data_IF_806354350218
#
_entry.id   IF_806354350218
#
_cell.length_a   1.000
_cell.length_b   1.000
_cell.length_c   1.000
_cell.angle_alpha   90.00
_cell.angle_beta   90.00
_cell.angle_gamma   90.00
#
_symmetry.space_group_name_H-M   'P 1'
#
loop_
_entity.id
_entity.type
_entity.pdbx_description
1 polymer ?
#
# COMPACT_ATOMS: atom_id res chain seq x y z
N UNK A 1 2.08 17.49 17.74
CA UNK A 1 3.52 17.11 17.34
C UNK A 1 3.34 16.85 16.06
N UNK A 2 4.57 17.51 15.42
CA UNK A 2 4.77 17.56 14.07
C UNK A 2 5.42 16.40 13.51
N UNK A 3 4.77 15.80 12.97
CA UNK A 3 5.14 14.00 12.43
C UNK A 3 6.31 14.95 11.10
N UNK A 4 7.45 15.08 11.18
CA UNK A 4 7.96 15.37 9.99
C UNK A 4 8.26 14.01 8.89
N UNK A 5 8.30 14.10 8.38
CA UNK A 5 8.43 13.50 7.07
C UNK A 5 9.61 13.70 6.73
N UNK A 6 10.98 13.11 7.25
CA UNK A 6 12.39 13.55 6.65
C UNK A 6 12.61 12.67 5.14
N UNK A 7 11.87 13.29 4.61
CA UNK A 7 12.97 13.35 3.14
C UNK A 7 14.60 13.32 3.62
N UNK A 8 14.96 12.23 4.38
CA UNK A 8 16.75 12.49 4.18
C UNK A 8 17.12 13.15 2.87
N UNK A 9 17.00 14.29 2.67
CA UNK A 9 17.77 14.87 1.45
C UNK A 9 18.14 16.19 2.06
N UNK A 10 19.55 15.69 2.48
CA UNK A 10 20.26 17.82 2.84
C UNK A 10 20.59 17.91 1.65
N UNK A 11 19.47 19.82 1.49
CA UNK A 11 19.49 20.62 0.87
C UNK A 11 19.79 20.13 -1.03
N UNK A 12 18.70 19.83 -1.33
CA UNK A 12 18.74 20.26 -3.35
C UNK A 12 17.12 20.50 -3.43
N UNK A 13 16.50 21.21 -3.62
CA UNK A 13 15.57 22.31 -4.32
C UNK A 13 15.48 21.05 -5.51
N UNK A 14 14.99 19.80 -5.85
CA UNK A 14 14.68 19.26 -7.02
C UNK A 14 13.12 19.25 -6.85
N UNK A 15 11.98 20.09 -7.75
CA UNK A 15 10.56 19.73 -8.42
C UNK A 15 10.65 18.40 -8.61
N UNK A 16 10.11 17.79 -6.97
CA UNK A 16 10.32 16.31 -7.24
C UNK A 16 9.05 15.67 -8.32
N UNK A 17 9.14 15.51 -9.62
CA UNK A 17 8.35 14.97 -10.37
C UNK A 17 7.28 13.55 -10.22
N UNK A 18 6.53 13.22 -9.63
CA UNK A 18 5.78 12.38 -9.06
C UNK A 18 4.58 11.63 -10.40
N UNK A 19 4.97 10.02 -10.84
CA UNK A 19 4.28 9.72 -11.36
C UNK A 19 3.07 8.84 -10.84
N UNK A 20 2.02 8.61 -11.39
CA UNK A 20 0.67 8.25 -10.41
C UNK A 20 0.82 6.59 -11.57
N UNK A 21 0.63 5.61 -10.80
CA UNK A 21 -0.03 4.34 -11.65
C UNK A 21 -0.91 3.90 -10.90
N UNK A 22 -1.49 3.30 -11.92
CA UNK A 22 -3.08 2.36 -10.99
C UNK A 22 -2.95 0.76 -11.11
N UNK A 23 -3.31 0.37 -9.67
CA UNK A 23 -3.33 -1.12 -9.73
C UNK A 23 -4.51 -1.57 -9.59
N UNK A 24 -5.10 -2.38 -10.81
CA UNK A 24 -6.39 -2.54 -10.55
C UNK A 24 -6.59 -3.83 -9.59
N UNK A 25 -8.29 -3.91 -9.03
CA UNK A 25 -8.62 -5.13 -7.93
C UNK A 25 -10.08 -5.63 -8.30
N UNK A 26 -10.50 -6.34 -8.01
CA UNK A 26 -11.87 -7.06 -8.33
C UNK A 26 -12.75 -6.42 -7.38
N UNK A 27 -14.00 -5.57 -7.53
CA UNK A 27 -14.92 -5.33 -6.33
C UNK A 27 -15.82 -6.42 -5.83
N UNK A 28 -16.41 -6.51 -5.00
CA UNK A 28 -16.02 -5.32 -3.95
C UNK A 28 -14.74 -5.17 -3.25
N UNK A 29 -14.09 -3.70 -2.88
CA UNK A 29 -13.01 -3.92 -2.10
C UNK A 29 -13.34 -2.95 -0.93
N UNK A 30 -13.48 -2.99 0.62
CA UNK A 30 -13.46 -2.23 1.59
C UNK A 30 -11.96 -1.78 2.15
N UNK A 31 -12.25 -0.56 1.43
CA UNK A 31 -11.34 0.46 1.75
C UNK A 31 -10.51 1.20 2.78
N UNK A 32 -11.57 1.31 3.19
CA UNK A 32 -11.96 1.85 4.86
C UNK A 32 -11.37 0.57 5.88
N UNK A 33 -11.65 -0.24 5.51
CA UNK A 33 -11.55 -1.58 6.12
C UNK A 33 -9.97 -1.48 6.75
N UNK A 34 -9.29 -1.56 5.28
CA UNK A 34 -8.00 -1.93 4.92
C UNK A 34 -7.25 -0.53 5.37
N UNK A 35 -7.66 0.83 5.50
CA UNK A 35 -6.84 1.97 6.06
C UNK A 35 -7.22 1.61 7.55
N UNK A 36 -8.23 1.25 8.19
CA UNK A 36 -8.27 1.21 9.85
C UNK A 36 -7.24 0.45 10.13
N UNK A 37 -7.14 -0.88 9.16
CA UNK A 37 -5.73 -1.77 10.03
C UNK A 37 -4.54 -1.30 9.93
N UNK A 38 -4.48 -0.85 7.99
CA UNK A 38 -3.17 0.17 8.56
C UNK A 38 -3.11 1.02 9.35
N UNK A 39 -3.92 1.69 10.10
CA UNK A 39 -4.13 2.99 10.82
C UNK A 39 -3.65 2.23 12.32
N UNK A 40 -4.02 1.49 12.75
CA UNK A 40 -3.52 0.75 14.04
C UNK A 40 -2.37 0.07 14.22
N UNK A 41 -2.22 -0.41 12.54
CA UNK A 41 -0.60 -1.13 12.96
C UNK A 41 0.65 -0.39 12.08
N UNK A 42 0.06 0.67 12.05
CA UNK A 42 1.30 1.82 11.63
C UNK A 42 2.32 1.97 12.53
N UNK A 43 3.33 2.37 11.28
CA UNK A 43 4.78 2.04 12.47
C UNK A 43 5.41 3.87 12.77
N UNK A 44 5.54 4.18 13.48
CA UNK A 44 5.76 5.64 13.57
C UNK A 44 6.87 5.90 12.32
N UNK A 45 6.60 7.16 11.98
CA UNK A 45 8.06 7.25 11.04
C UNK A 45 8.10 6.43 9.87
N UNK A 46 7.52 5.76 9.48
CA UNK A 46 7.43 4.77 8.14
C UNK A 46 6.35 4.81 7.66
N UNK A 47 5.00 4.48 8.28
CA UNK A 47 3.35 4.33 7.99
C UNK A 47 2.39 5.56 8.35
N UNK A 48 1.99 6.02 7.59
CA UNK A 48 0.79 7.25 7.68
C UNK A 48 -0.59 7.24 7.15
N UNK A 49 -1.51 6.69 7.96
CA UNK A 49 -2.92 6.94 7.37
C UNK A 49 -3.33 8.25 7.50
N UNK A 50 -3.40 9.58 6.06
CA UNK A 50 -3.75 10.71 6.25
C UNK A 50 -4.77 10.67 5.01
N UNK A 51 -5.84 11.90 5.29
CA UNK A 51 -6.54 12.27 3.87
C UNK A 51 -6.89 10.96 3.23
N UNK A 52 -7.76 10.06 3.36
CA UNK A 52 -8.22 8.56 3.25
C UNK A 52 -7.17 7.93 2.25
N UNK A 53 -5.94 7.82 2.14
CA UNK A 53 -4.69 8.15 1.96
C UNK A 53 -3.24 7.14 2.82
N UNK A 54 -3.08 5.83 2.43
CA UNK A 54 -2.24 5.32 3.22
C UNK A 54 -1.09 5.94 2.68
N UNK A 55 0.41 5.98 3.33
CA UNK A 55 1.76 6.99 3.21
C UNK A 55 2.90 5.89 4.02
N UNK A 56 3.81 5.45 2.74
CA UNK A 56 4.46 4.54 3.32
C UNK A 56 5.89 4.35 2.85
N UNK A 57 7.09 4.87 3.45
CA UNK A 57 8.42 4.62 2.78
C UNK A 57 9.01 3.44 2.67
N UNK A 58 9.26 3.47 1.39
CA UNK A 58 9.51 2.03 0.97
C UNK A 58 10.86 2.31 0.43
N UNK A 59 12.04 1.23 0.72
CA UNK A 59 13.44 0.82 0.69
C UNK A 59 13.70 -0.07 -0.67
N UNK A 60 14.37 0.53 -1.22
CA UNK A 60 14.65 -0.59 -2.46
C UNK A 60 15.89 -1.02 -2.91
N UNK A 61 16.56 -1.91 -2.79
CA UNK A 61 17.63 -2.29 -3.17
C UNK A 61 17.57 -1.69 -4.93
N UNK A 62 18.91 -1.78 -5.38
CA UNK A 62 19.23 -1.52 -6.96
C UNK A 62 21.12 -2.31 -7.57
N UNK A 63 20.71 -2.71 -8.24
CA UNK A 63 22.13 -3.73 -9.18
C UNK A 63 22.91 -2.32 -9.16
N UNK A 64 24.46 -2.89 -8.76
CA UNK A 64 25.69 -1.67 -8.82
C UNK A 64 25.38 -0.34 -8.23
N UNK A 65 23.98 0.27 -7.51
CA UNK A 65 24.13 1.32 -7.16
C UNK A 65 23.59 1.65 -5.26
N UNK A 66 23.60 2.29 -4.82
CA UNK A 66 23.30 2.80 -3.61
C UNK A 66 21.57 2.85 -3.26
N UNK A 67 20.93 1.89 -2.59
CA UNK A 67 19.46 1.61 -2.81
C UNK A 67 18.69 2.79 -2.29
N UNK A 68 17.37 3.29 -2.65
CA UNK A 68 17.01 4.05 -2.43
C UNK A 68 15.90 4.02 -1.59
N UNK A 69 15.23 4.90 -0.88
CA UNK A 69 14.40 5.08 0.46
C UNK A 69 13.65 6.71 0.04
N UNK A 70 12.35 6.15 -0.34
CA UNK A 70 11.19 6.92 -0.95
C UNK A 70 9.67 6.75 -0.36
N UNK A 71 9.21 7.71 0.10
CA UNK A 71 7.99 7.66 -0.12
C UNK A 71 6.77 7.43 -1.37
N UNK A 72 5.34 6.34 -1.21
CA UNK A 72 4.70 6.30 -1.87
C UNK A 72 3.37 6.56 -1.04
N UNK A 73 2.40 7.14 -1.93
CA UNK A 73 1.32 7.04 -1.47
C UNK A 73 -0.33 6.60 -2.24
N UNK A 74 -0.60 5.77 -1.40
CA UNK A 74 -1.35 4.70 -2.11
C UNK A 74 -3.44 5.73 -1.82
N UNK A 75 -3.73 5.61 -2.85
CA UNK A 75 -5.50 5.81 -2.50
C UNK A 75 -6.49 5.07 -3.27
N UNK A 76 -7.53 4.82 -2.80
CA UNK A 76 -8.89 4.37 -3.86
C UNK A 76 -9.42 5.15 -5.03
N UNK A 77 -9.31 4.63 -6.19
CA UNK A 77 -9.97 4.88 -7.31
C UNK A 77 -11.10 3.89 -7.81
N UNK A 78 -12.59 4.17 -6.52
CA UNK A 78 -13.23 3.37 -6.86
C UNK A 78 -14.20 3.69 -8.42
N UNK A 79 -13.99 4.50 -9.24
CA UNK A 79 -14.72 4.49 -10.73
C UNK A 79 -13.53 3.81 -11.54
N UNK A 80 -12.46 3.55 -11.26
CA UNK A 80 -11.58 2.63 -11.64
C UNK A 80 -11.47 1.14 -11.34
N UNK A 81 -12.19 0.79 -9.92
CA UNK A 81 -11.75 -0.32 -9.58
C UNK A 81 -10.52 -0.42 -8.89
N UNK A 82 -9.28 0.49 -8.66
CA UNK A 82 -8.24 0.02 -8.91
C UNK A 82 -7.74 1.61 -7.69
N UNK A 83 -6.61 0.89 -7.37
CA UNK A 83 -5.74 2.00 -6.37
C UNK A 83 -5.24 2.70 -7.28
N UNK A 84 -4.93 3.95 -6.78
CA UNK A 84 -3.68 4.79 -7.41
C UNK A 84 -2.77 5.07 -6.49
N UNK A 85 -1.25 4.88 -6.93
CA UNK A 85 -0.26 4.76 -6.44
C UNK A 85 0.82 6.08 -7.51
N UNK A 86 1.05 6.81 -5.97
CA UNK A 86 1.63 8.28 -6.78
C UNK A 86 3.02 7.81 -6.12
N UNK A 87 4.22 7.68 -6.68
CA UNK A 87 5.32 7.57 -6.48
C UNK A 87 6.63 8.90 -7.00
N UNK A 88 7.66 9.11 -5.82
CA UNK A 88 8.77 9.81 -6.52
C UNK A 88 9.19 9.28 -7.78
N UNK A 89 9.94 9.98 -9.24
CA UNK A 89 10.43 9.97 -10.08
C UNK A 89 11.94 8.86 -9.46
N UNK A 90 12.49 8.90 -8.41
CA UNK A 90 13.63 8.54 -7.78
C UNK A 90 13.61 6.74 -7.82
N UNK A 91 12.31 6.37 -7.86
CA UNK A 91 12.00 4.74 -8.18
C UNK A 91 11.73 4.39 -9.27
N UNK A 92 11.45 5.05 -10.15
CA UNK A 92 10.94 5.00 -11.61
C UNK A 92 11.76 3.53 -11.80
N UNK A 93 13.01 3.20 -11.69
CA UNK A 93 13.68 2.31 -12.44
C UNK A 93 13.85 1.04 -11.44
N UNK A 94 13.17 1.03 -10.20
CA UNK A 94 12.62 -0.18 -9.78
C UNK A 94 10.89 0.09 -9.21
N UNK A 95 10.28 0.30 -10.07
CA UNK A 95 8.72 0.90 -10.35
C UNK A 95 8.11 -0.78 -10.50
N UNK A 96 8.51 -1.43 -10.63
CA UNK A 96 8.05 -2.59 -10.56
C UNK A 96 7.51 -3.73 -9.69
N UNK A 97 9.06 -3.71 -9.10
CA UNK A 97 9.04 -4.23 -7.94
C UNK A 97 8.28 -3.57 -6.90
N UNK A 98 8.25 -2.16 -6.60
CA UNK A 98 7.49 -1.24 -5.88
C UNK A 98 5.78 -2.02 -6.25
N UNK A 99 5.30 -1.56 -7.32
CA UNK A 99 4.63 -1.93 -7.45
C UNK A 99 3.69 -3.56 -7.61
N UNK A 100 4.69 -4.21 -7.71
CA UNK A 100 4.71 -5.35 -6.87
C UNK A 100 4.30 -5.90 -5.68
N UNK A 101 4.88 -5.62 -5.22
CA UNK A 101 5.13 -5.15 -3.36
C UNK A 101 3.88 -4.57 -2.46
N UNK A 102 3.39 -3.32 -3.79
CA UNK A 102 2.25 -3.41 -3.07
C UNK A 102 0.83 -3.71 -3.83
N UNK A 103 0.80 -4.40 -4.60
CA UNK A 103 -0.09 -5.40 -5.19
C UNK A 103 -0.71 -6.19 -3.98
N UNK A 104 0.55 -6.86 -3.16
CA UNK A 104 0.75 -7.98 -2.07
C UNK A 104 0.14 -7.25 -1.11
N UNK A 105 1.05 -6.23 -0.67
CA UNK A 105 0.61 -5.84 0.40
C UNK A 105 -1.08 -5.31 0.34
N UNK A 106 -1.98 -5.37 -0.57
CA UNK A 106 -3.04 -4.85 -0.55
C UNK A 106 -4.07 -5.94 -0.72
N UNK A 107 -3.61 -7.26 -1.53
CA UNK A 107 -4.14 -8.24 -1.74
C UNK A 107 -5.15 -7.88 -3.09
N UNK A 108 -4.59 -7.03 -4.07
CA UNK A 108 -5.36 -6.80 -5.09
C UNK A 108 -5.69 -8.13 -6.03
N UNK A 109 -5.27 -9.25 -5.97
CA UNK A 109 -5.09 -10.51 -6.88
C UNK A 109 -6.50 -11.35 -6.46
N UNK A 110 -7.19 -11.18 -5.37
CA UNK A 110 -7.55 -11.67 -4.22
C UNK A 110 -9.32 -11.71 -5.49
N UNK A 111 -9.86 -12.85 -5.57
CA UNK A 111 -11.25 -13.14 -6.42
C UNK A 111 -12.21 -13.01 -4.77
N UNK A 112 -13.14 -12.10 -4.87
CA UNK A 112 -13.42 -11.91 -3.44
C UNK A 112 -15.17 -12.37 -3.25
N UNK A 113 -15.25 -12.89 -4.51
CA UNK A 113 -16.42 -13.94 -4.84
C UNK A 113 -16.29 -15.51 -4.11
N UNK A 114 -15.47 -15.62 -4.67
CA UNK A 114 -14.35 -17.28 -4.75
C UNK A 114 -14.28 -17.00 -3.40
N UNK A 115 -13.49 -16.67 -2.70
CA UNK A 115 -13.64 -15.81 -0.88
C UNK A 115 -14.88 -16.23 -0.18
N UNK A 116 -15.62 -15.43 -0.45
CA UNK A 116 -16.67 -15.36 -0.01
C UNK A 116 -17.32 -16.37 0.02
N UNK A 117 -17.69 -17.19 -1.07
CA UNK A 117 -18.36 -18.59 -1.22
C UNK A 117 -17.99 -19.42 -0.39
N UNK A 118 -16.56 -19.87 -0.17
CA UNK A 118 -15.87 -20.74 0.44
C UNK A 118 -15.79 -20.71 1.63
N UNK A 119 -15.85 -19.04 2.35
CA UNK A 119 -16.08 -18.87 3.65
C UNK A 119 -17.01 -18.57 4.47
N UNK A 120 -18.55 -18.62 3.29
CA UNK A 120 -19.79 -17.84 4.08
C UNK A 120 -19.84 -18.13 4.87
N UNK A 121 -20.34 -20.07 5.36
CA UNK A 121 -20.44 -20.91 6.70
C UNK A 121 -19.98 -20.37 7.71
N UNK A 122 -18.75 -19.78 7.86
CA UNK A 122 -18.15 -18.98 8.97
C UNK A 122 -18.53 -18.23 9.87
N UNK A 123 -20.29 -17.76 8.97
CA UNK A 123 -20.78 -16.70 9.51
C UNK A 123 -21.95 -17.54 10.40
N UNK A 124 -22.37 -18.76 10.45
CA UNK A 124 -23.38 -19.78 11.31
C UNK A 124 -22.50 -19.87 12.66
N UNK A 125 -21.18 -19.64 12.85
CA UNK A 125 -20.20 -19.70 13.67
C UNK A 125 -20.61 -18.22 14.51
N UNK A 126 -20.46 -17.33 14.29
CA UNK A 126 -20.22 -15.71 14.42
C UNK A 126 -20.91 -15.06 13.35
N UNK A 127 -21.57 -14.36 13.57
CA UNK A 127 -22.83 -13.38 12.22
C UNK A 127 -21.36 -12.49 11.92
N UNK A 128 -21.03 -12.19 10.71
CA UNK A 128 -19.98 -11.53 10.18
C UNK A 128 -18.91 -11.38 10.27
N UNK A 129 -17.83 -12.61 10.39
CA UNK A 129 -16.73 -13.61 10.51
C UNK A 129 -16.43 -13.18 9.14
N UNK A 130 -17.01 -13.57 7.66
CA UNK A 130 -17.02 -13.22 6.73
C UNK A 130 -18.00 -12.61 6.28
N UNK A 131 -17.32 -11.52 5.34
CA UNK A 131 -18.08 -10.70 5.07
C UNK A 131 -17.46 -10.36 3.49
N UNK A 132 -18.03 -10.17 2.23
CA UNK A 132 -17.81 -10.46 1.17
C UNK A 132 -16.77 -8.77 0.63
N UNK A 133 -15.72 -8.90 0.04
CA UNK A 133 -14.78 -7.77 -0.20
C UNK A 133 -14.25 -7.46 1.13
N UNK A 134 -13.96 -8.56 2.01
CA UNK A 134 -12.79 -8.56 2.77
C UNK A 134 -11.39 -9.19 2.78
N UNK A 135 -10.48 -8.29 2.51
CA UNK A 135 -8.89 -8.38 2.30
C UNK A 135 -8.57 -8.93 2.89
N UNK A 136 -7.09 -9.53 2.34
CA UNK A 136 -5.82 -10.38 4.03
C UNK A 136 -4.58 -8.71 3.58
N UNK A 137 -4.53 -7.77 4.40
CA UNK A 137 -3.87 -7.17 4.27
C UNK A 137 -2.06 -7.45 4.76
N UNK A 138 -1.56 -7.44 3.65
CA UNK A 138 0.39 -8.05 3.79
C UNK A 138 1.06 -7.14 4.38
N UNK A 139 2.43 -7.40 4.21
CA UNK A 139 3.51 -6.69 4.90
C UNK A 139 4.20 -5.83 3.51
N UNK A 140 5.19 -5.36 4.09
CA UNK A 140 6.04 -4.56 3.09
C UNK A 140 7.52 -4.26 4.03
N UNK A 141 8.09 -5.35 4.49
CA UNK A 141 8.96 -5.93 4.88
C UNK A 141 10.18 -6.14 4.03
N UNK A 142 11.58 -4.90 3.38
CA UNK A 142 12.65 -5.66 3.03
C UNK A 142 13.47 -4.54 3.84
N UNK A 143 13.39 -4.85 5.13
CA UNK A 143 14.67 -4.28 5.92
C UNK A 143 15.45 -4.85 5.78
N UNK A 144 16.58 -5.17 4.95
CA UNK A 144 17.85 -6.55 5.63
C UNK A 144 18.64 -5.08 6.45
N UNK A 145 18.22 -4.88 7.51
CA UNK A 145 19.51 -4.39 8.47
C UNK A 145 20.68 -5.82 8.55
N UNK A 146 21.56 -5.52 7.90
CA UNK A 146 22.92 -6.03 8.15
C UNK A 146 22.75 -7.58 7.93
#
# INVERSE_FOLDING_TARGET
MKIRFICYGAGYNRKDENITAYLGYRPPYRWNEILTFFKEHSIPGIDLVRDHAYWRTVHMERINKEPVSRWVKISNCAVKNALSITICETLVPVLPQVLGRIKNMFDLSCEPEIVYNSLSTMNDICPGLCVLGTRMPGCLILLKHR
#
